data_IF_083981300617
#
_entry.id   IF_083981300617
#
_cell.length_a   1.000
_cell.length_b   1.000
_cell.length_c   1.000
_cell.angle_alpha   90.00
_cell.angle_beta   90.00
_cell.angle_gamma   90.00
#
_symmetry.space_group_name_H-M   'P 1'
#
loop_
_entity.id
_entity.type
_entity.pdbx_description
1 polymer ?
#
# COMPACT_ATOMS: atom_id res chain seq x y z
N UNK A 1 10.69 4.39 -6.27
CA UNK A 1 10.76 3.36 -4.65
C UNK A 1 11.94 3.38 -4.31
N UNK A 2 11.54 4.76 -2.96
CA UNK A 2 13.19 4.49 -2.35
C UNK A 2 12.67 4.23 -1.01
N UNK A 3 13.56 2.95 -0.85
CA UNK A 3 13.23 2.46 0.59
C UNK A 3 14.06 3.30 1.93
N UNK A 4 13.38 3.84 2.87
CA UNK A 4 14.08 4.44 3.91
C UNK A 4 14.89 3.93 5.14
N UNK A 5 16.11 3.72 4.83
CA UNK A 5 16.95 2.93 5.99
C UNK A 5 16.86 4.18 6.79
N UNK A 6 16.56 4.12 8.36
CA UNK A 6 16.87 4.89 9.62
C UNK A 6 18.40 4.11 10.03
N UNK A 7 19.21 4.12 9.42
CA UNK A 7 21.22 3.50 9.55
C UNK A 7 21.26 3.60 10.86
N UNK A 8 20.59 2.59 12.06
CA UNK A 8 20.99 1.66 12.52
C UNK A 8 21.56 0.58 12.29
N UNK A 9 22.53 0.48 11.15
CA UNK A 9 23.38 -0.50 10.75
C UNK A 9 24.24 -1.40 12.36
N UNK A 10 23.18 -2.10 13.22
CA UNK A 10 23.51 -2.52 14.29
C UNK A 10 23.23 -4.00 14.25
N UNK A 11 23.85 -4.60 14.63
CA UNK A 11 23.82 -6.14 14.54
C UNK A 11 23.07 -6.49 15.57
N UNK A 12 21.70 -7.30 15.67
CA UNK A 12 20.91 -7.69 16.43
C UNK A 12 21.23 -8.81 17.36
N UNK A 13 20.35 -9.11 18.64
CA UNK A 13 21.24 -10.36 19.21
C UNK A 13 20.75 -11.79 18.56
N UNK A 14 19.74 -11.02 17.34
CA UNK A 14 19.71 -12.65 16.51
C UNK A 14 20.22 -12.49 14.82
N UNK A 15 21.25 -11.45 15.15
CA UNK A 15 22.00 -11.27 14.25
C UNK A 15 21.76 -10.88 12.64
N UNK A 16 20.66 -10.06 13.30
CA UNK A 16 20.00 -9.75 11.52
C UNK A 16 20.50 -8.37 11.72
N UNK A 17 20.57 -7.09 11.20
CA UNK A 17 20.74 -6.03 10.64
C UNK A 17 19.42 -5.29 11.24
N UNK A 18 19.65 -4.30 12.12
CA UNK A 18 18.57 -3.16 12.41
C UNK A 18 18.57 -2.15 10.84
N UNK A 19 16.96 -1.61 11.21
CA UNK A 19 16.95 -0.57 10.21
C UNK A 19 17.48 -1.25 8.18
N UNK A 20 17.29 -2.47 8.03
CA UNK A 20 18.04 -2.96 6.52
C UNK A 20 17.04 -3.76 5.96
N UNK A 21 16.95 -3.86 4.92
CA UNK A 21 15.99 -4.43 3.93
C UNK A 21 15.90 -5.72 3.16
N UNK A 22 15.44 -7.01 3.71
CA UNK A 22 16.34 -8.17 3.32
C UNK A 22 15.38 -8.42 1.77
N UNK A 23 15.78 -8.70 0.67
CA UNK A 23 15.17 -9.59 0.01
C UNK A 23 14.66 -10.80 0.51
N UNK A 24 13.21 -10.65 -0.08
CA UNK A 24 12.81 -12.17 0.20
C UNK A 24 13.17 -12.76 -1.04
N UNK A 25 13.60 -14.61 -1.06
CA UNK A 25 13.90 -15.25 -2.26
C UNK A 25 13.08 -16.71 -2.52
N UNK A 26 12.16 -16.90 -1.52
CA UNK A 26 11.32 -18.43 -1.00
C UNK A 26 10.70 -17.99 -0.20
N UNK A 27 9.38 -18.77 -0.40
CA UNK A 27 8.45 -19.38 0.90
C UNK A 27 8.03 -21.08 0.57
N UNK A 28 8.54 -21.21 1.63
CA UNK A 28 7.99 -22.73 1.72
C UNK A 28 7.70 -23.82 2.75
N UNK A 29 6.88 -24.44 2.37
CA UNK A 29 6.46 -25.28 3.60
C UNK A 29 7.35 -26.48 3.71
N UNK A 30 7.70 -26.91 4.58
CA UNK A 30 8.62 -27.94 4.97
C UNK A 30 8.43 -28.57 6.37
N UNK A 31 7.73 -30.16 6.01
CA UNK A 31 7.64 -30.88 7.41
C UNK A 31 6.45 -30.05 8.50
N UNK A 32 5.34 -29.53 7.70
CA UNK A 32 4.53 -28.59 8.61
C UNK A 32 4.94 -27.19 8.84
N UNK A 33 5.71 -26.88 8.61
CA UNK A 33 6.54 -25.41 8.89
C UNK A 33 6.64 -24.42 7.90
N UNK A 34 5.92 -23.49 7.82
CA UNK A 34 5.75 -22.15 6.65
C UNK A 34 7.11 -21.19 7.28
N UNK A 35 8.32 -21.21 5.97
CA UNK A 35 9.73 -21.10 5.93
C UNK A 35 9.68 -19.90 5.39
N UNK A 36 10.49 -18.89 5.80
CA UNK A 36 11.07 -17.70 4.37
C UNK A 36 12.42 -17.85 4.32
N UNK A 37 13.04 -17.92 2.80
CA UNK A 37 14.59 -17.48 3.02
C UNK A 37 14.82 -15.89 2.14
N UNK A 38 15.30 -15.31 2.91
CA UNK A 38 16.32 -14.41 3.14
C UNK A 38 17.16 -14.52 2.44
N UNK A 39 17.72 -13.31 1.63
CA UNK A 39 19.22 -12.95 1.25
C UNK A 39 19.85 -12.30 2.51
N UNK A 40 20.79 -11.70 2.69
CA UNK A 40 21.88 -10.79 3.45
C UNK A 40 22.63 -10.24 2.30
N UNK A 41 22.00 -9.25 1.86
CA UNK A 41 22.85 -8.42 0.94
C UNK A 41 24.26 -7.36 1.42
N UNK A 42 24.47 -7.47 2.83
CA UNK A 42 25.15 -7.11 3.37
C UNK A 42 26.18 -7.73 4.00
N UNK A 43 27.52 -7.21 4.07
CA UNK A 43 28.68 -8.16 4.37
C UNK A 43 29.07 -8.29 6.00
N UNK A 44 27.60 -8.30 6.65
CA UNK A 44 27.66 -8.47 7.98
C UNK A 44 26.41 -8.59 8.27
N UNK A 45 26.31 -9.41 9.55
CA UNK A 45 25.10 -9.80 9.81
C UNK A 45 24.80 -11.62 9.39
N UNK A 46 24.41 -12.70 10.32
CA UNK A 46 24.21 -13.76 10.33
C UNK A 46 22.87 -14.31 11.32
N UNK A 47 21.97 -14.52 10.52
CA UNK A 47 20.83 -15.34 11.22
C UNK A 47 21.24 -16.46 11.96
N UNK A 48 21.51 -16.34 13.74
CA UNK A 48 21.91 -17.08 14.65
C UNK A 48 20.33 -18.26 15.14
N UNK A 49 19.06 -18.15 14.63
CA UNK A 49 18.23 -18.49 15.43
C UNK A 49 17.90 -19.59 14.29
N UNK A 50 16.49 -20.41 15.11
CA UNK A 50 15.72 -21.50 14.14
C UNK A 50 15.83 -21.41 12.61
N UNK A 51 15.86 -22.63 11.97
CA UNK A 51 16.38 -22.56 10.57
C UNK A 51 17.77 -21.56 9.98
N UNK A 52 18.58 -21.32 10.71
CA UNK A 52 19.92 -20.44 10.54
C UNK A 52 20.75 -21.72 10.56
N UNK A 53 22.23 -21.61 9.72
CA UNK A 53 22.84 -21.80 9.26
C UNK A 53 23.40 -23.14 10.10
N UNK A 54 23.21 -23.35 11.14
CA UNK A 54 24.16 -24.00 12.17
C UNK A 54 23.38 -25.04 12.87
N UNK A 55 21.82 -25.26 12.56
CA UNK A 55 20.87 -25.27 12.84
C UNK A 55 20.74 -27.24 12.93
N UNK A 56 20.12 -27.80 13.32
CA UNK A 56 19.99 -29.41 12.93
C UNK A 56 18.84 -29.46 12.31
N UNK A 57 18.82 -29.61 11.14
CA UNK A 57 17.49 -29.82 9.79
C UNK A 57 17.40 -28.88 8.95
N UNK A 58 18.93 -28.27 8.65
CA UNK A 58 18.76 -27.29 7.49
C UNK A 58 18.82 -28.20 5.91
N UNK A 59 18.04 -28.02 4.72
CA UNK A 59 18.30 -28.85 3.90
C UNK A 59 19.83 -28.42 3.37
N UNK A 60 20.56 -29.53 3.22
CA UNK A 60 22.31 -29.27 2.54
C UNK A 60 22.69 -28.73 1.39
N UNK A 61 21.19 -28.22 0.32
CA UNK A 61 21.45 -27.82 -0.79
C UNK A 61 21.09 -25.50 -0.60
N UNK A 62 21.80 -25.30 -1.82
CA UNK A 62 22.01 -24.22 -2.44
C UNK A 62 22.65 -23.05 -1.34
N UNK A 63 24.19 -23.61 -1.46
CA UNK A 63 25.07 -22.59 -0.75
C UNK A 63 25.46 -22.09 -2.50
N UNK A 64 25.86 -20.39 -2.99
CA UNK A 64 25.98 -19.99 -3.84
C UNK A 64 27.08 -18.83 -2.86
N UNK A 65 28.32 -19.10 -3.76
CA UNK A 65 29.20 -18.57 -2.98
C UNK A 65 28.94 -16.88 -3.23
N UNK A 66 28.77 -16.22 -2.12
CA UNK A 66 29.13 -14.30 -1.57
C UNK A 66 27.74 -13.66 -0.88
N UNK A 67 26.56 -14.22 -1.04
CA UNK A 67 26.02 -13.82 -0.32
C UNK A 67 24.85 -15.30 -0.11
N UNK A 68 24.86 -15.20 1.27
CA UNK A 68 23.81 -17.05 1.53
C UNK A 68 22.90 -16.51 2.03
N UNK A 69 22.07 -17.20 1.15
CA UNK A 69 20.45 -17.31 1.75
C UNK A 69 20.05 -18.21 2.96
N UNK A 70 19.04 -17.22 3.67
CA UNK A 70 19.12 -18.07 5.52
C UNK A 70 17.53 -18.30 5.46
N UNK A 71 17.40 -19.16 6.20
CA UNK A 71 15.54 -19.38 6.29
C UNK A 71 15.31 -19.21 7.80
N UNK A 72 14.25 -18.71 7.84
CA UNK A 72 13.49 -18.55 9.36
C UNK A 72 12.08 -18.82 9.14
N UNK A 73 11.40 -19.54 10.54
CA UNK A 73 10.39 -19.67 10.20
C UNK A 73 9.70 -18.26 10.05
N UNK A 74 8.02 -18.72 9.78
CA UNK A 74 6.96 -17.13 9.72
C UNK A 74 7.37 -16.81 10.44
N UNK A 75 6.36 -17.07 11.56
CA UNK A 75 6.70 -16.92 13.11
C UNK A 75 8.28 -15.32 13.17
N UNK A 76 8.91 -15.78 13.42
CA UNK A 76 10.55 -15.26 13.61
C UNK A 76 10.47 -13.88 12.66
N UNK A 77 9.83 -14.10 10.82
CA UNK A 77 9.80 -13.19 10.05
C UNK A 77 8.60 -11.92 10.83
N UNK A 78 7.79 -12.56 10.92
CA UNK A 78 6.60 -11.33 11.96
C UNK A 78 6.98 -10.58 12.75
N UNK A 79 8.17 -11.66 13.56
CA UNK A 79 8.91 -10.78 14.94
C UNK A 79 9.95 -9.78 14.50
N UNK A 80 10.92 -10.07 13.48
CA UNK A 80 11.64 -9.28 12.97
C UNK A 80 11.40 -8.15 12.33
N UNK A 81 10.84 -8.17 11.58
CA UNK A 81 10.29 -7.35 10.39
C UNK A 81 9.25 -6.75 10.37
N UNK A 82 9.22 -5.38 10.03
CA UNK A 82 7.61 -4.47 10.17
C UNK A 82 7.31 -4.13 9.03
N UNK A 83 7.55 -4.38 7.83
CA UNK A 83 7.19 -3.62 6.57
C UNK A 83 8.08 -4.62 5.60
N UNK A 84 6.99 -4.96 4.39
CA UNK A 84 7.39 -5.89 3.08
C UNK A 84 7.03 -4.43 2.36
N UNK A 85 8.02 -4.65 1.33
CA UNK A 85 8.03 -4.18 -0.09
C UNK A 85 7.85 -4.83 -1.35
N UNK A 86 7.17 -4.36 -2.09
CA UNK A 86 6.45 -5.24 -3.19
C UNK A 86 7.08 -4.43 -4.67
N UNK A 87 8.01 -4.83 -5.32
CA UNK A 87 7.99 -4.16 -6.38
C UNK A 87 7.25 -4.48 -7.94
N UNK A 88 6.31 -3.94 -8.08
CA UNK A 88 5.76 -4.28 -9.53
C UNK A 88 6.02 -3.70 -10.85
N UNK A 89 6.68 -4.77 -11.35
CA UNK A 89 6.61 -4.11 -13.14
C UNK A 89 5.33 -3.93 -13.77
N UNK A 90 5.18 -2.77 -14.14
CA UNK A 90 4.15 -2.35 -15.26
C UNK A 90 4.34 -2.85 -16.41
N UNK A 91 3.65 -3.48 -17.36
CA UNK A 91 3.81 -4.27 -18.02
C UNK A 91 4.17 -2.58 -19.48
N UNK A 92 5.20 -3.40 -20.20
CA UNK A 92 6.05 -1.92 -21.14
C UNK A 92 4.58 -1.31 -22.34
N UNK A 93 3.44 -2.06 -22.13
CA UNK A 93 2.54 -1.79 -23.39
C UNK A 93 1.61 -0.91 -22.86
N UNK A 94 1.50 -0.12 -21.12
CA UNK A 94 0.92 1.12 -20.72
C UNK A 94 1.36 2.02 -20.88
N UNK A 95 0.44 2.87 -21.00
CA UNK A 95 0.51 4.61 -21.69
C UNK A 95 0.91 5.08 -19.93
N UNK A 96 2.00 6.29 -20.51
CA UNK A 96 2.10 6.64 -19.52
C UNK A 96 2.17 8.04 -19.43
N UNK A 97 1.77 8.95 -18.63
CA UNK A 97 2.21 10.54 -18.88
C UNK A 97 2.32 11.17 -17.38
N UNK A 98 2.98 12.19 -17.62
CA UNK A 98 3.24 12.92 -16.08
C UNK A 98 2.99 14.42 -15.94
N UNK A 99 2.87 14.93 -15.33
CA UNK A 99 3.53 16.20 -14.74
C UNK A 99 3.79 16.98 -13.34
N UNK A 100 4.58 17.80 -13.28
CA UNK A 100 5.10 18.57 -12.43
C UNK A 100 4.26 19.46 -12.14
N UNK A 101 4.24 19.56 -10.07
CA UNK A 101 3.60 20.14 -9.71
C UNK A 101 4.85 20.52 -8.27
N UNK A 102 3.99 22.33 -7.91
CA UNK A 102 4.93 22.82 -6.98
C UNK A 102 3.87 23.66 -6.04
N UNK A 103 4.37 24.24 -5.07
CA UNK A 103 3.53 24.99 -4.44
C UNK A 103 3.06 26.80 -5.42
N UNK A 104 3.65 26.97 -6.20
CA UNK A 104 3.59 27.70 -6.74
C UNK A 104 3.35 27.64 -8.17
N UNK A 105 3.35 26.52 -8.23
CA UNK A 105 2.36 25.96 -9.41
C UNK A 105 1.41 24.44 -9.04
N UNK A 106 0.71 24.70 -9.03
CA UNK A 106 -0.80 23.64 -8.23
C UNK A 106 -0.84 23.23 -9.78
N UNK A 107 -1.27 21.88 -10.17
CA UNK A 107 -1.87 21.23 -10.90
C UNK A 107 -2.61 20.46 -10.84
N UNK A 108 -3.84 20.25 -11.55
CA UNK A 108 -4.76 19.22 -11.47
C UNK A 108 -4.79 18.48 -12.49
N UNK A 109 -4.07 17.39 -12.82
CA UNK A 109 -4.33 16.48 -14.44
C UNK A 109 -5.35 16.00 -14.27
N UNK A 110 -6.41 16.20 -15.63
CA UNK A 110 -7.41 15.76 -16.00
C UNK A 110 -7.20 14.45 -16.95
N UNK A 111 -7.68 13.13 -16.43
CA UNK A 111 -7.68 11.81 -17.48
C UNK A 111 -8.90 11.50 -17.63
N UNK A 112 -9.14 10.85 -19.32
CA UNK A 112 -10.00 10.33 -19.75
C UNK A 112 -9.59 8.94 -20.75
N UNK A 113 -10.14 8.10 -20.86
CA UNK A 113 -9.72 6.75 -21.39
C UNK A 113 -11.07 6.57 -21.99
N UNK A 114 -10.73 5.74 -23.36
CA UNK A 114 -11.44 5.29 -24.25
C UNK A 114 -12.29 4.13 -23.95
N UNK A 115 -11.81 3.38 -23.23
CA UNK A 115 -12.19 2.01 -22.65
C UNK A 115 -12.08 1.88 -21.32
N UNK A 116 -13.07 0.99 -21.12
CA UNK A 116 -12.27 0.16 -19.44
C UNK A 116 -10.96 0.05 -19.08
N UNK A 117 -10.43 0.58 -18.41
CA UNK A 117 -8.57 0.61 -17.62
C UNK A 117 -8.52 0.93 -16.53
N UNK A 118 -7.34 -0.22 -16.18
CA UNK A 118 -6.76 -0.05 -15.09
C UNK A 118 -5.69 1.15 -15.06
N UNK A 119 -5.56 1.62 -13.88
CA UNK A 119 -4.83 2.80 -13.94
C UNK A 119 -4.09 2.91 -12.36
N UNK A 120 -2.73 3.19 -12.59
CA UNK A 120 -2.07 3.30 -11.16
C UNK A 120 -1.75 5.10 -11.48
N UNK A 121 -1.96 5.69 -10.24
CA UNK A 121 -1.07 6.88 -9.96
C UNK A 121 0.03 7.58 -9.13
N UNK A 122 0.92 7.41 -9.28
CA UNK A 122 1.67 7.46 -8.61
C UNK A 122 2.51 8.98 -8.18
N UNK A 123 2.55 9.66 -7.16
CA UNK A 123 3.56 11.07 -7.16
C UNK A 123 4.60 10.53 -6.37
N UNK A 124 5.51 11.15 -6.99
CA UNK A 124 6.73 11.32 -5.81
C UNK A 124 7.77 12.71 -6.25
N UNK A 125 8.45 12.86 -4.87
CA UNK A 125 9.43 13.74 -4.72
C UNK A 125 10.70 13.53 -5.54
N UNK A 126 11.35 14.94 -5.85
CA UNK A 126 12.32 15.17 -6.16
C UNK A 126 13.40 14.55 -5.03
N UNK A 127 14.38 14.21 -5.01
CA UNK A 127 15.32 13.80 -4.30
C UNK A 127 16.02 15.00 -3.76
N UNK A 128 16.46 15.23 -2.52
CA UNK A 128 17.32 16.80 -2.28
C UNK A 128 18.81 16.38 -2.69
N UNK A 129 19.48 17.62 -2.84
CA UNK A 129 20.65 17.55 -3.08
C UNK A 129 21.27 16.07 -2.24
N UNK A 130 22.55 16.11 -2.41
CA UNK A 130 23.32 15.20 -1.38
C UNK A 130 23.97 16.16 -0.77
N UNK A 131 23.41 16.18 1.09
CA UNK A 131 24.23 16.70 2.04
C UNK A 131 23.32 17.94 2.44
N UNK A 132 21.64 17.52 2.29
CA UNK A 132 21.09 18.50 2.21
C UNK A 132 20.24 17.68 3.40
N UNK A 133 19.89 18.44 4.20
CA UNK A 133 18.87 18.12 5.22
C UNK A 133 17.96 17.86 5.51
N UNK A 134 17.12 18.40 4.15
CA UNK A 134 16.06 18.89 3.58
C UNK A 134 15.54 17.38 3.61
N UNK A 135 14.43 16.83 4.88
CA UNK A 135 13.36 15.60 4.75
C UNK A 135 12.63 15.77 3.74
N UNK A 136 12.48 14.58 3.59
CA UNK A 136 11.13 14.45 2.67
C UNK A 136 9.74 14.83 3.12
N UNK A 137 8.79 15.92 2.53
CA UNK A 137 7.43 16.30 2.94
C UNK A 137 6.28 15.41 2.89
N UNK A 138 5.55 15.00 4.06
CA UNK A 138 4.74 14.45 3.91
C UNK A 138 4.03 14.64 2.23
N UNK A 139 3.25 13.77 2.08
CA UNK A 139 2.35 13.49 0.83
C UNK A 139 1.18 12.64 1.12
N UNK A 140 -0.22 12.94 0.05
CA UNK A 140 -1.12 12.21 0.03
C UNK A 140 -1.89 12.71 -1.22
N UNK A 141 -2.59 11.67 -1.60
CA UNK A 141 -3.08 11.83 -3.31
C UNK A 141 -4.79 11.86 -3.51
N UNK A 142 -5.49 12.41 -4.09
CA UNK A 142 -6.46 11.94 -4.06
C UNK A 142 -6.78 12.20 -5.74
N UNK A 143 -7.71 11.33 -6.06
CA UNK A 143 -8.14 10.94 -7.68
C UNK A 143 -10.00 11.07 -7.56
N UNK A 144 -10.58 11.91 -8.01
CA UNK A 144 -12.45 12.29 -8.37
C UNK A 144 -12.95 12.03 -9.69
N UNK A 145 -13.59 11.59 -9.47
CA UNK A 145 -14.35 11.28 -10.73
C UNK A 145 -15.66 11.82 -11.18
N UNK A 146 -15.81 12.52 -12.23
CA UNK A 146 -16.97 13.35 -12.79
C UNK A 146 -17.51 12.73 -14.00
N UNK A 147 -18.85 12.45 -14.23
CA UNK A 147 -19.18 11.51 -15.31
C UNK A 147 -19.74 12.75 -16.33
N UNK A 148 -19.67 12.57 -17.40
CA UNK A 148 -19.75 13.44 -18.75
C UNK A 148 -21.08 13.07 -19.01
N UNK A 149 -21.97 14.15 -18.59
CA UNK A 149 -23.64 14.62 -18.92
C UNK A 149 -23.81 14.69 -20.26
N UNK A 150 -24.34 13.68 -21.25
CA UNK A 150 -24.55 13.38 -22.42
C UNK A 150 -25.78 14.69 -22.45
N UNK A 151 -25.63 15.58 -23.45
CA UNK A 151 -26.86 15.97 -23.65
C UNK A 151 -28.23 15.06 -23.75
N UNK A 152 -29.58 15.81 -23.39
CA UNK A 152 -30.84 14.81 -23.39
C UNK A 152 -30.76 14.60 -24.96
N UNK A 153 -31.30 13.72 -25.44
CA UNK A 153 -31.24 12.61 -27.08
C UNK A 153 -32.21 13.61 -27.59
N UNK A 154 -32.66 14.57 -27.31
CA UNK A 154 -33.88 15.63 -27.93
C UNK A 154 -33.45 17.01 -27.59
N UNK A 155 -32.32 17.18 -27.02
CA UNK A 155 -32.00 18.62 -27.21
C UNK A 155 -30.78 18.94 -28.12
N UNK A 156 -30.94 19.16 -29.19
CA UNK A 156 -30.13 19.39 -30.33
C UNK A 156 -29.62 21.08 -30.02
N UNK A 157 -28.45 21.96 -29.41
CA UNK A 157 -28.44 23.14 -29.71
C UNK A 157 -28.52 24.02 -27.94
N UNK A 158 -29.02 22.85 -27.58
CA UNK A 158 -29.55 23.50 -26.20
C UNK A 158 -28.07 23.80 -25.10
N UNK A 159 -27.32 24.68 -24.74
CA UNK A 159 -26.41 24.82 -24.21
C UNK A 159 -26.54 24.24 -23.01
N UNK A 160 -25.75 23.50 -22.51
CA UNK A 160 -25.94 22.47 -21.13
C UNK A 160 -26.03 23.48 -19.99
N UNK A 161 -26.37 23.86 -19.34
CA UNK A 161 -26.52 24.81 -18.27
C UNK A 161 -26.22 24.52 -17.06
N UNK A 162 -24.73 23.67 -17.20
CA UNK A 162 -23.96 23.49 -16.00
C UNK A 162 -23.66 24.69 -15.22
N UNK A 163 -24.16 24.94 -13.99
CA UNK A 163 -23.52 25.37 -13.00
C UNK A 163 -21.88 25.50 -13.15
N UNK A 164 -21.39 24.40 -12.75
CA UNK A 164 -20.11 23.68 -12.49
C UNK A 164 -20.12 22.27 -13.27
N UNK A 165 -19.03 22.53 -14.27
CA UNK A 165 -19.06 21.54 -15.26
C UNK A 165 -18.46 19.58 -14.54
N UNK A 166 -18.16 20.24 -13.08
CA UNK A 166 -17.14 19.16 -12.70
C UNK A 166 -18.82 17.67 -11.36
N UNK A 167 -19.81 18.99 -11.77
CA UNK A 167 -20.70 18.53 -10.74
C UNK A 167 -21.93 17.32 -11.20
N UNK A 168 -22.02 15.93 -10.54
CA UNK A 168 -21.35 15.17 -9.56
C UNK A 168 -20.14 15.56 -9.42
N UNK A 169 -19.36 15.33 -8.33
CA UNK A 169 -17.86 15.14 -8.32
C UNK A 169 -17.90 14.11 -6.94
N UNK A 170 -17.40 13.00 -7.44
CA UNK A 170 -16.72 11.55 -6.70
C UNK A 170 -15.78 11.50 -6.12
N UNK A 171 -15.10 10.91 -4.37
CA UNK A 171 -13.86 10.53 -4.54
C UNK A 171 -13.87 9.18 -4.58
N UNK A 172 -12.94 9.10 -5.87
CA UNK A 172 -12.71 7.90 -6.30
C UNK A 172 -11.67 6.82 -5.20
N UNK A 173 -10.61 7.25 -4.87
CA UNK A 173 -9.37 6.94 -4.35
C UNK A 173 -8.79 8.17 -3.39
N UNK A 174 -7.88 7.83 -2.56
CA UNK A 174 -7.29 8.61 -1.40
C UNK A 174 -6.37 8.05 -0.73
N UNK A 175 -5.34 8.04 -1.08
CA UNK A 175 -3.64 8.09 -0.30
C UNK A 175 -3.62 9.19 1.02
N UNK A 176 -4.33 9.05 2.15
CA UNK A 176 -4.05 10.39 2.83
C UNK A 176 -2.44 10.54 2.92
N UNK A 177 -2.01 11.35 3.53
CA UNK A 177 -0.90 12.00 4.03
C UNK A 177 -0.31 11.11 4.88
N UNK A 178 0.95 10.28 4.06
CA UNK A 178 1.63 9.61 5.09
C UNK A 178 2.60 9.86 5.43
N UNK A 179 3.16 9.78 6.37
CA UNK A 179 4.60 10.19 7.34
C UNK A 179 5.83 9.35 6.70
N UNK A 180 5.78 8.83 6.00
CA UNK A 180 6.97 7.73 5.70
C UNK A 180 7.20 8.03 3.89
N UNK A 181 6.35 8.27 2.98
CA UNK A 181 6.84 8.00 1.39
C UNK A 181 7.64 9.28 1.11
N UNK A 182 8.46 9.46 0.62
CA UNK A 182 8.83 10.02 -0.53
C UNK A 182 7.72 9.89 -1.74
N UNK A 183 7.77 9.08 -1.93
CA UNK A 183 6.67 9.00 -3.15
C UNK A 183 4.59 7.96 -2.34
N UNK A 184 3.75 8.37 -2.87
CA UNK A 184 2.28 8.28 -2.86
C UNK A 184 1.68 7.25 -3.66
N UNK A 185 1.49 5.97 -4.02
CA UNK A 185 0.48 5.75 -5.15
C UNK A 185 -0.52 5.45 -4.97
N UNK A 186 -1.60 5.26 -5.69
CA UNK A 186 -3.09 5.24 -5.84
C UNK A 186 -3.27 4.16 -6.56
N UNK A 187 -3.74 2.97 -6.78
CA UNK A 187 -4.80 2.22 -8.19
C UNK A 187 -5.78 2.46 -8.18
N UNK A 188 -6.26 2.58 -9.11
CA UNK A 188 -7.81 2.91 -9.70
C UNK A 188 -7.97 1.46 -10.23
N UNK A 189 -8.33 0.42 -10.23
CA UNK A 189 -9.06 -1.19 -10.95
C UNK A 189 -9.64 -1.02 -12.28
N UNK A 190 -10.33 0.21 -12.11
CA UNK A 190 -11.03 0.63 -12.97
C UNK A 190 -12.08 2.40 -13.73
N UNK A 191 -10.80 3.13 -14.49
CA UNK A 191 -11.13 4.12 -15.16
C UNK A 191 -12.43 3.72 -16.14
N UNK A 192 -13.58 4.53 -16.62
CA UNK A 192 -14.80 4.01 -17.13
C UNK A 192 -14.84 5.08 -18.26
N UNK A 193 -14.96 4.48 -19.69
CA UNK A 193 -15.52 5.62 -20.57
C UNK A 193 -16.40 6.33 -20.28
N UNK A 194 -16.35 7.94 -20.61
CA UNK A 194 -17.34 8.94 -20.40
C UNK A 194 -17.26 9.48 -19.00
N UNK A 195 -16.17 9.04 -18.20
CA UNK A 195 -15.85 9.88 -17.18
C UNK A 195 -14.65 10.93 -17.51
N UNK A 196 -14.47 12.19 -16.30
CA UNK A 196 -13.24 12.65 -16.13
C UNK A 196 -12.61 12.46 -14.98
N UNK A 197 -11.66 11.80 -14.84
CA UNK A 197 -11.02 12.08 -13.43
C UNK A 197 -9.65 13.29 -13.31
N UNK A 198 -9.88 12.97 -11.95
CA UNK A 198 -9.10 15.01 -11.78
C UNK A 198 -8.21 14.39 -10.32
N UNK A 199 -6.52 14.30 -10.60
CA UNK A 199 -5.62 13.88 -9.50
C UNK A 199 -5.87 15.61 -8.68
N UNK A 200 -5.54 15.42 -7.70
CA UNK A 200 -5.44 16.33 -6.48
C UNK A 200 -4.23 15.75 -5.41
N UNK A 201 -3.09 16.58 -5.40
CA UNK A 201 -1.80 16.43 -4.41
C UNK A 201 -2.63 17.09 -3.00
N UNK A 202 -2.52 16.11 -1.49
CA UNK A 202 -2.60 16.62 -0.31
C UNK A 202 -1.39 16.55 0.20
N UNK A 203 -0.61 18.29 0.89
CA UNK A 203 0.25 18.11 1.68
C UNK A 203 0.21 19.18 2.78
N UNK A 204 0.92 18.90 3.66
CA UNK A 204 0.62 20.14 4.78
C UNK A 204 1.16 21.19 4.42
N UNK A 205 0.20 22.15 4.86
CA UNK A 205 0.55 23.89 4.46
C UNK A 205 1.56 24.53 5.13
N UNK A 206 2.31 23.84 6.23
CA UNK A 206 3.59 24.41 6.95
C UNK A 206 5.15 23.68 5.95
N UNK A 207 4.46 22.84 5.00
CA UNK A 207 5.63 21.90 4.14
C UNK A 207 5.18 21.43 3.04
N UNK A 208 4.94 22.33 2.05
CA UNK A 208 4.67 22.44 0.65
C UNK A 208 5.96 21.77 0.53
N UNK A 209 5.59 20.96 -0.98
CA UNK A 209 6.78 19.74 -1.61
C UNK A 209 7.44 21.01 -2.78
N UNK A 210 8.74 20.98 -2.72
CA UNK A 210 9.80 22.01 -3.37
C UNK A 210 9.16 21.53 -4.66
N UNK A 211 9.27 20.30 -5.17
CA UNK A 211 8.43 19.39 -6.57
C UNK A 211 8.26 18.38 -6.42
N UNK A 212 7.14 17.94 -7.42
CA UNK A 212 6.69 16.89 -6.54
C UNK A 212 6.13 16.41 -8.63
N UNK A 213 6.29 15.17 -9.02
CA UNK A 213 5.91 15.00 -10.21
C UNK A 213 4.82 13.76 -10.03
N UNK A 214 3.71 14.31 -10.45
CA UNK A 214 2.43 13.08 -10.70
C UNK A 214 2.66 12.19 -12.00
N UNK A 215 2.94 10.72 -11.72
CA UNK A 215 2.43 9.71 -13.11
C UNK A 215 1.36 9.22 -13.19
N UNK A 216 1.14 9.48 -13.93
CA UNK A 216 -0.48 8.22 -14.75
C UNK A 216 -0.02 7.20 -15.34
N UNK A 217 0.29 6.37 -15.08
CA UNK A 217 -0.30 4.76 -15.88
C UNK A 217 -1.48 4.24 -16.35
N UNK A 218 -2.06 4.02 -17.19
CA UNK A 218 -3.01 3.41 -17.78
C UNK A 218 -2.96 2.34 -18.86
N UNK A 219 -3.40 1.11 -18.89
CA UNK A 219 -3.04 -0.01 -19.54
C UNK A 219 -3.90 0.25 -20.93
N UNK A 220 -4.68 1.31 -21.08
CA UNK A 220 -5.24 1.32 -22.31
C UNK A 220 -5.00 3.03 -23.20
N UNK A 221 -5.62 3.38 -24.05
CA UNK A 221 -5.05 4.82 -24.23
C UNK A 221 -5.72 5.90 -22.98
N UNK A 222 -4.68 6.95 -23.08
CA UNK A 222 -5.78 7.86 -22.09
C UNK A 222 -5.61 9.18 -23.33
N UNK A 223 -6.27 10.23 -22.74
CA UNK A 223 -5.75 11.41 -22.72
C UNK A 223 -5.51 12.10 -21.65
N UNK A 224 -4.65 12.98 -21.31
CA UNK A 224 -3.97 14.11 -20.40
C UNK A 224 -3.70 15.25 -20.53
N UNK A 225 -4.37 16.12 -19.96
CA UNK A 225 -4.24 17.40 -19.64
C UNK A 225 -3.98 18.02 -18.46
N UNK A 226 -3.78 18.89 -18.66
CA UNK A 226 -4.27 19.87 -17.15
C UNK A 226 -5.58 20.66 -17.04
N UNK A 227 -6.17 20.67 -16.05
CA UNK A 227 -7.20 21.90 -16.19
C UNK A 227 -6.72 23.47 -16.57
N UNK A 228 -7.46 23.94 -16.97
CA UNK A 228 -7.26 25.56 -17.05
C UNK A 228 -7.40 26.38 -16.13
N UNK A 229 -7.09 27.36 -16.14
CA UNK A 229 -7.57 28.38 -14.58
C UNK A 229 -9.05 28.35 -14.37
N UNK A 230 -9.99 28.68 -15.36
CA UNK A 230 -11.48 28.67 -15.21
C UNK A 230 -11.74 27.12 -14.78
N UNK A 231 -11.26 26.18 -15.42
CA UNK A 231 -11.35 25.20 -14.94
C UNK A 231 -10.92 24.31 -13.19
N UNK A 232 -9.55 25.01 -12.83
CA UNK A 232 -9.51 24.57 -11.76
C UNK A 232 -10.10 24.89 -10.82
N UNK A 233 -10.95 26.20 -11.14
CA UNK A 233 -11.73 27.29 -9.62
C UNK A 233 -12.76 26.57 -9.50
N UNK A 234 -13.36 25.87 -11.08
CA UNK A 234 -14.59 25.08 -10.77
C UNK A 234 -14.44 23.32 -9.92
N UNK A 235 -13.46 23.03 -10.42
CA UNK A 235 -12.80 21.97 -9.24
C UNK A 235 -13.13 22.11 -8.39
N UNK A 236 -11.99 23.00 -7.90
CA UNK A 236 -11.80 23.25 -6.34
C UNK A 236 -13.35 23.79 -5.60
N UNK A 237 -14.39 24.19 -6.04
CA UNK A 237 -15.40 24.65 -5.85
C UNK A 237 -16.31 23.60 -5.40
N UNK A 238 -16.05 22.40 -6.57
CA UNK A 238 -16.73 21.22 -6.38
C UNK A 238 -16.39 19.83 -4.94
N UNK A 239 -14.75 19.96 -4.97
CA UNK A 239 -13.91 19.25 -4.38
C UNK A 239 -14.54 19.88 -2.48
N UNK A 240 -14.66 21.17 -2.20
CA UNK A 240 -15.09 21.76 -1.18
C UNK A 240 -16.33 20.85 -0.72
N UNK A 241 -17.27 20.54 -1.60
CA UNK A 241 -18.74 20.15 -1.42
C UNK A 241 -18.45 18.21 -1.01
N UNK A 242 -17.38 17.50 -1.99
CA UNK A 242 -16.99 16.36 -1.84
C UNK A 242 -17.39 15.92 -0.16
N UNK A 243 -18.39 15.68 0.53
CA UNK A 243 -18.07 14.88 1.89
C UNK A 243 -18.50 13.22 1.48
N UNK A 244 -17.65 12.11 1.89
CA UNK A 244 -17.75 10.84 1.58
C UNK A 244 -16.37 10.16 1.77
N UNK A 245 -16.35 8.78 1.92
CA UNK A 245 -15.68 7.73 1.97
C UNK A 245 -14.93 7.42 0.37
N UNK A 246 -14.02 7.17 -0.06
CA UNK A 246 -13.42 7.11 -1.09
C UNK A 246 -14.33 5.15 -1.99
N UNK A 247 -14.39 5.40 -3.02
CA UNK A 247 -15.20 4.15 -3.96
C UNK A 247 -14.34 3.38 -3.54
N UNK A 248 -13.38 3.10 -3.27
CA UNK A 248 -11.97 2.46 -3.38
C UNK A 248 -11.28 2.61 -2.07
N UNK A 249 -11.49 1.78 -1.07
CA UNK A 249 -10.47 2.30 0.26
C UNK A 249 -9.06 1.61 -0.25
N UNK A 250 -8.04 2.52 0.16
CA UNK A 250 -6.71 2.22 -0.02
C UNK A 250 -6.54 1.83 1.68
N UNK A 251 -6.01 0.57 1.54
CA UNK A 251 -5.01 0.72 2.77
C UNK A 251 -4.26 1.24 3.24
N UNK A 252 -3.60 2.00 4.00
CA UNK A 252 -3.15 2.87 4.61
C UNK A 252 -1.34 2.35 4.55
N UNK A 253 -1.36 0.89 4.86
CA UNK A 253 -0.07 0.26 4.58
C UNK A 253 0.47 -0.34 3.29
N UNK A 254 1.45 0.04 2.81
CA UNK A 254 2.24 0.29 1.69
C UNK A 254 1.16 -0.87 1.04
N UNK A 255 0.91 -1.03 -0.10
CA UNK A 255 0.51 -2.79 -0.63
C UNK A 255 -0.99 -3.73 -0.35
N UNK A 256 -1.58 -3.32 -0.49
CA UNK A 256 -2.86 -4.03 -0.50
C UNK A 256 -3.82 -3.91 -1.52
N UNK A 257 -3.98 -4.24 -2.56
CA UNK A 257 -4.92 -4.15 -3.88
C UNK A 257 -4.94 -5.74 -4.55
N UNK A 258 -6.18 -6.74 -3.50
CA UNK A 258 -7.01 -7.21 -5.06
C UNK A 258 -8.48 -6.93 -4.92
N UNK A 259 -8.76 -7.38 -6.24
CA UNK A 259 -10.28 -7.26 -5.79
C UNK A 259 -11.39 -8.08 -5.14
N UNK A 260 -12.45 -7.16 -4.54
CA UNK A 260 -13.56 -8.05 -3.88
C UNK A 260 -14.49 -8.59 -5.05
N UNK A 261 -14.22 -9.80 -5.00
CA UNK A 261 -15.65 -10.58 -5.90
C UNK A 261 -16.90 -10.64 -5.21
N UNK A 262 -17.79 -10.31 -5.55
CA UNK A 262 -19.24 -10.62 -4.77
C UNK A 262 -19.03 -11.94 -4.25
N UNK A 263 -19.24 -12.30 -2.94
CA UNK A 263 -19.83 -13.63 -2.37
C UNK A 263 -21.31 -13.34 -1.91
N UNK A 264 -22.46 -13.40 -2.46
CA UNK A 264 -24.14 -13.00 -1.96
C UNK A 264 -24.22 -14.33 -0.89
N UNK A 265 -24.30 -13.63 0.61
CA UNK A 265 -24.36 -14.04 1.46
C UNK A 265 -26.33 -14.36 1.31
N UNK A 266 -26.15 -15.84 1.75
CA UNK A 266 -27.56 -16.54 1.93
C UNK A 266 -27.27 -16.93 3.46
N UNK A 267 -28.38 -16.48 3.96
CA UNK A 267 -28.79 -17.06 5.40
C UNK A 267 -29.11 -18.25 5.88
N UNK A 268 -28.36 -18.92 6.66
CA UNK A 268 -29.02 -20.01 7.71
C UNK A 268 -28.06 -20.36 8.61
N UNK A 269 -28.58 -20.45 9.71
CA UNK A 269 -29.66 -20.57 10.90
C UNK A 269 -28.67 -20.24 12.59
N UNK A 270 -28.68 -19.71 13.42
CA UNK A 270 -28.23 -19.95 14.84
C UNK A 270 -28.22 -21.36 15.41
N UNK A 271 -27.39 -21.40 16.17
CA UNK A 271 -27.16 -22.87 16.63
C UNK A 271 -26.28 -22.24 18.36
N UNK A 272 -27.34 -22.78 18.40
CA UNK A 272 -26.81 -22.09 20.52
C UNK A 272 -26.20 -23.57 20.92
N UNK A 273 -25.34 -23.38 21.80
CA UNK A 273 -25.21 -24.35 22.83
C UNK A 273 -24.06 -23.48 24.17
N UNK A 274 -25.03 -23.88 25.21
CA UNK A 274 -24.80 -22.79 26.92
C UNK A 274 -24.00 -24.01 27.80
N UNK A 275 -22.58 -23.48 28.19
CA UNK A 275 -21.85 -23.64 29.73
C UNK A 275 -20.90 -22.94 29.86
N UNK A 276 -20.69 -22.07 30.65
CA UNK A 276 -21.48 -21.77 32.34
C UNK A 276 -20.18 -23.42 32.76
N UNK A 277 -19.34 -22.86 33.61
CA UNK A 277 -19.37 -21.34 34.89
C UNK A 277 -17.70 -21.93 35.49
N UNK A 278 -16.74 -20.87 36.05
CA UNK A 278 -16.90 -19.96 37.06
C UNK A 278 -15.36 -20.93 37.99
N UNK A 279 -14.74 -19.68 38.71
CA UNK A 279 -13.63 -19.62 39.93
C UNK A 279 -12.36 -19.88 39.49
N UNK A 280 -11.34 -19.37 40.44
CA UNK A 280 -11.16 -18.23 41.57
C UNK A 280 -9.87 -17.67 41.74
N UNK A 281 -9.23 -16.90 41.86
CA UNK A 281 -8.59 -15.59 43.05
C UNK A 281 -7.10 -16.71 43.08
N UNK A 282 -6.22 -15.58 42.87
CA UNK A 282 -5.60 -14.03 43.49
C UNK A 282 -4.79 -14.27 44.62
N UNK A 283 -3.77 -14.06 44.50
CA UNK A 283 -2.60 -13.36 45.55
C UNK A 283 -1.38 -12.39 44.92
N UNK A 284 -1.07 -10.98 46.07
CA UNK A 284 0.02 -10.07 45.53
C UNK A 284 1.24 -10.39 46.04
N UNK A 285 1.96 -9.56 45.18
CA UNK A 285 3.20 -9.24 45.16
C UNK A 285 4.83 -8.65 44.56
N UNK A 286 4.16 -7.12 44.59
CA UNK A 286 5.00 -6.14 44.58
C UNK A 286 6.60 -6.04 43.20
N UNK A 287 6.65 -5.45 42.52
CA UNK A 287 7.91 -4.01 42.80
C UNK A 287 8.16 -3.58 40.83
N UNK A 288 8.62 -2.15 41.20
CA UNK A 288 8.41 -1.61 39.79
C UNK A 288 9.69 -1.31 39.32
N UNK A 289 9.69 -1.15 37.68
CA UNK A 289 10.77 -0.37 37.06
C UNK A 289 10.02 0.21 35.75
N UNK A 290 9.97 1.48 35.87
CA UNK A 290 8.94 2.20 34.98
C UNK A 290 10.10 3.20 33.61
N UNK A 291 10.14 1.98 32.51
CA UNK A 291 10.18 3.08 31.38
C UNK A 291 9.37 3.18 30.46
N UNK A 292 8.61 4.44 30.20
CA UNK A 292 7.53 5.33 29.60
C UNK A 292 8.17 4.84 28.23
N UNK A 293 7.84 3.92 27.20
CA UNK A 293 7.62 4.50 26.00
C UNK A 293 6.09 4.33 25.44
N UNK A 294 6.10 5.84 24.80
CA UNK A 294 4.65 6.32 24.29
C UNK A 294 3.93 5.45 23.67
N UNK A 295 3.12 5.08 23.40
CA UNK A 295 2.21 4.16 22.69
C UNK A 295 2.30 4.27 21.05
N UNK A 296 2.93 3.54 20.48
CA UNK A 296 2.44 3.08 18.83
C UNK A 296 1.10 2.57 18.99
N UNK A 297 0.22 2.85 18.08
CA UNK A 297 -0.88 2.33 18.14
C UNK A 297 -1.34 0.79 17.77
N UNK A 298 -1.80 0.09 18.70
CA UNK A 298 -2.21 -1.60 18.44
C UNK A 298 -2.60 -1.60 17.64
N UNK A 299 -1.78 -2.14 16.38
CA UNK A 299 -2.76 -3.19 15.45
C UNK A 299 -3.11 -4.44 16.22
N UNK A 300 -4.27 -4.46 15.80
CA UNK A 300 -5.08 -5.45 16.48
C UNK A 300 -4.28 -6.66 16.33
N UNK A 301 -4.40 -7.79 17.13
CA UNK A 301 -3.57 -8.71 17.52
C UNK A 301 -4.36 -10.15 16.69
N UNK A 302 -4.96 -10.16 15.90
CA UNK A 302 -6.18 -10.86 15.14
C UNK A 302 -4.99 -11.62 13.99
N UNK A 303 -4.33 -12.67 14.93
CA UNK A 303 -3.79 -14.08 13.86
C UNK A 303 -5.04 -14.65 13.31
N UNK A 304 -5.13 -14.78 11.74
CA UNK A 304 -6.04 -16.06 11.24
C UNK A 304 -5.75 -16.88 10.54
N UNK A 305 -6.47 -17.93 10.72
CA UNK A 305 -5.56 -19.25 10.39
C UNK A 305 -6.00 -19.64 8.47
N UNK A 306 -5.10 -19.56 7.63
CA UNK A 306 -5.25 -19.57 6.24
C UNK A 306 -4.75 -20.72 5.75
N UNK A 307 -5.44 -21.30 5.26
CA UNK A 307 -5.64 -23.03 4.34
C UNK A 307 -5.01 -22.18 3.39
N UNK A 308 -3.20 -22.85 2.96
CA UNK A 308 -2.11 -22.69 1.89
C UNK A 308 -2.39 -23.86 0.92
N UNK A 309 -3.51 -24.65 1.24
CA UNK A 309 -3.19 -26.00 0.20
C UNK A 309 -2.90 -27.14 0.46
N UNK A 310 -2.22 -27.02 1.88
CA UNK A 310 -1.13 -28.11 2.36
C UNK A 310 -1.07 -28.00 3.90
N UNK A 311 -2.42 -27.36 4.29
CA UNK A 311 -2.19 -27.29 5.96
C UNK A 311 -2.79 -25.68 6.25
N UNK A 312 -3.75 -25.78 7.40
CA UNK A 312 -3.87 -24.52 8.58
C UNK A 312 -2.58 -24.14 8.84
N UNK A 313 -2.56 -22.73 8.59
CA UNK A 313 -1.09 -22.00 9.42
C UNK A 313 -2.27 -20.45 9.75
N UNK A 314 -1.92 -20.02 10.86
CA UNK A 314 -2.32 -18.83 11.38
C UNK A 314 -1.12 -17.71 10.79
N UNK A 315 -1.41 -16.92 10.10
CA UNK A 315 -0.89 -16.14 9.60
C UNK A 315 -1.37 -14.09 9.94
N UNK A 316 -0.84 -13.29 10.20
CA UNK A 316 -0.89 -12.23 9.95
C UNK A 316 -1.81 -11.82 8.80
N UNK A 317 -2.34 -10.81 8.76
CA UNK A 317 -3.03 -10.20 7.27
C UNK A 317 -2.42 -9.99 6.30
N UNK A 318 -1.87 -9.38 6.56
CA UNK A 318 -0.56 -8.68 5.82
C UNK A 318 0.41 -9.59 4.81
N UNK A 319 0.32 -10.44 5.60
CA UNK A 319 1.04 -11.88 4.62
C UNK A 319 0.40 -12.70 4.06
N UNK A 320 -1.23 -12.98 4.63
CA UNK A 320 -2.12 -13.72 3.94
C UNK A 320 -2.76 -12.94 2.46
N UNK A 321 -2.35 -11.77 2.18
CA UNK A 321 -2.93 -11.50 0.88
C UNK A 321 -1.48 -11.56 -0.31
N UNK A 322 -0.27 -11.66 0.31
CA UNK A 322 0.71 -11.86 -0.68
C UNK A 322 0.99 -13.19 -0.97
N UNK A 323 0.12 -14.28 -0.06
CA UNK A 323 0.48 -15.46 -0.11
C UNK A 323 -0.44 -15.89 -1.53
N UNK A 324 -1.51 -15.13 -1.35
CA UNK A 324 -2.72 -15.16 -1.94
C UNK A 324 -1.91 -14.78 -3.91
N UNK A 325 -1.54 -14.31 -3.58
CA UNK A 325 -0.79 -13.39 -5.40
C UNK A 325 0.22 -14.21 -5.71
N UNK A 326 0.77 -15.18 -4.67
CA UNK A 326 1.91 -15.83 -5.37
C UNK A 326 1.44 -17.38 -5.72
N UNK A 327 0.49 -17.52 -5.54
CA UNK A 327 -0.37 -18.67 -5.50
C UNK A 327 -0.57 -19.17 -7.00
N UNK A 328 -0.94 -17.59 -7.66
CA UNK A 328 -1.28 -17.58 -9.11
C UNK A 328 -0.50 -18.54 -10.01
N UNK A 329 -0.35 -19.90 -10.86
CA UNK A 329 0.33 -20.04 -11.68
C UNK A 329 0.58 -19.07 -12.74
N UNK A 330 1.08 -18.47 -12.95
CA UNK A 330 1.95 -17.63 -14.10
C UNK A 330 3.57 -17.40 -13.79
N UNK A 331 4.30 -18.18 -13.55
CA UNK A 331 5.80 -17.95 -13.58
C UNK A 331 6.80 -18.10 -15.24
#
# INVERSE_FOLDING_TARGET
>A
MYIRFEQTNMVLTSGLLSGCAYPIIALEVVNGHALVALENPWFQGRWNGHWGPDSPGRRAQLQLPGCQPFWMSIQDFCQHFTDIAQARLVPGSWQAAMVAMSEERPSYPLVSVSSPTQAIFLLSQADPPRGSQRSAVPLGLRVYRCRIVAPPQHATGVKQNVSNPFKPLELVAEMPISQSGRSVMVEVPKLEPNCLYVASIIYSPNAPPDLAILRVLTASSMRFRELSVPESAYFLQAEEQVGGRPLYAIDTDSFSSQGSLEAAQLPTPARNDPMRDSASRGVDGAASESWQTSAASAASDTWQEVDLGFGEFKLPPFLQEILNQCSGVDC
#
